data_IF_624665484158
#
_entry.id   IF_624665484158
#
_cell.length_a   1.000
_cell.length_b   1.000
_cell.length_c   1.000
_cell.angle_alpha   90.00
_cell.angle_beta   90.00
_cell.angle_gamma   90.00
#
_symmetry.space_group_name_H-M   'P 1'
#
loop_
_entity.id
_entity.type
_entity.pdbx_description
1 polymer ?
#
# COMPACT_ATOMS: atom_id res chain seq x y z
N UNK A 1 2.35 -11.27 -29.02
CA UNK A 1 3.51 -11.21 -27.59
C UNK A 1 2.48 -10.60 -26.68
N UNK A 2 1.57 -11.02 -25.82
CA UNK A 2 1.47 -10.56 -24.59
C UNK A 2 2.97 -9.95 -23.65
N UNK A 3 3.44 -9.20 -23.66
CA UNK A 3 4.59 -8.91 -22.22
C UNK A 3 3.64 -8.84 -21.20
N UNK A 4 4.23 -10.31 -20.38
CA UNK A 4 4.31 -10.59 -19.22
C UNK A 4 4.84 -9.88 -18.06
N UNK A 5 3.73 -8.50 -17.78
CA UNK A 5 4.05 -7.72 -16.45
C UNK A 5 4.22 -8.70 -15.30
N UNK A 6 5.36 -8.71 -15.15
CA UNK A 6 6.11 -9.36 -13.58
C UNK A 6 5.73 -8.06 -12.74
N UNK A 7 4.93 -7.90 -11.69
CA UNK A 7 4.57 -6.31 -11.08
C UNK A 7 5.64 -7.24 -9.93
N UNK A 8 5.87 -7.82 -9.74
CA UNK A 8 7.09 -8.13 -8.62
C UNK A 8 8.64 -7.66 -9.15
N UNK A 9 8.82 -7.57 -10.15
CA UNK A 9 10.16 -6.59 -10.63
C UNK A 9 9.98 -5.61 -10.77
N UNK A 10 9.01 -4.58 -10.89
CA UNK A 10 8.48 -3.34 -11.25
C UNK A 10 8.61 -2.12 -9.54
N UNK A 11 9.51 -1.17 -9.88
CA UNK A 11 8.61 -0.52 -8.59
C UNK A 11 7.67 0.18 -8.69
N UNK A 12 6.70 0.17 -7.68
CA UNK A 12 5.69 0.56 -7.46
C UNK A 12 5.41 1.75 -6.20
N UNK A 13 4.32 2.43 -6.82
CA UNK A 13 4.15 3.56 -5.34
C UNK A 13 2.65 3.64 -5.35
N UNK A 14 2.09 2.70 -4.17
CA UNK A 14 0.94 3.23 -3.97
C UNK A 14 0.67 4.64 -3.32
N UNK A 15 -0.13 5.04 -3.39
CA UNK A 15 -1.12 5.97 -3.06
C UNK A 15 -2.15 6.08 -2.14
N UNK A 16 -2.17 6.11 -1.00
CA UNK A 16 -3.50 5.78 -0.34
C UNK A 16 -4.19 7.06 -0.37
N UNK A 17 -5.40 8.03 -0.77
CA UNK A 17 -5.87 8.85 -0.31
C UNK A 17 -6.99 8.56 0.64
N UNK A 18 -7.28 9.55 1.28
CA UNK A 18 -8.01 9.06 2.94
C UNK A 18 -7.18 7.87 3.99
N UNK A 19 -5.84 7.87 4.34
CA UNK A 19 -5.05 7.08 5.02
C UNK A 19 -5.84 6.95 6.60
N UNK A 20 -6.33 8.18 6.84
CA UNK A 20 -6.61 8.27 7.96
C UNK A 20 -7.91 7.81 8.58
N UNK A 21 -9.08 7.46 6.99
CA UNK A 21 -10.00 7.08 7.14
C UNK A 21 -10.33 5.55 7.74
N UNK A 22 -11.54 4.78 8.09
CA UNK A 22 -11.74 3.68 9.06
C UNK A 22 -11.34 2.35 8.25
N UNK A 23 -11.80 2.98 6.68
CA UNK A 23 -11.06 1.52 5.75
C UNK A 23 -9.77 1.39 5.48
N UNK A 24 -9.30 2.70 5.72
CA UNK A 24 -7.94 2.51 5.50
C UNK A 24 -7.22 1.86 6.70
N UNK A 25 -7.67 2.07 7.55
CA UNK A 25 -6.94 1.34 8.68
C UNK A 25 -7.93 -0.22 8.91
N UNK A 26 -8.68 -0.68 9.23
CA UNK A 26 -9.20 -1.86 9.06
C UNK A 26 -9.25 -2.65 8.08
N UNK A 27 -9.20 -2.45 6.85
CA UNK A 27 -8.83 -3.51 5.34
C UNK A 27 -8.28 -3.26 4.51
N UNK A 28 -7.57 -2.08 3.83
CA UNK A 28 -6.30 -1.84 3.04
C UNK A 28 -5.78 -1.89 3.27
N UNK A 29 -4.81 -1.38 4.85
CA UNK A 29 -3.79 -1.47 5.00
C UNK A 29 -3.21 -2.92 5.76
N UNK A 30 -4.50 -3.77 6.35
CA UNK A 30 -4.56 -5.13 6.48
C UNK A 30 -4.09 -5.91 5.06
N UNK A 31 -4.64 -5.87 4.34
CA UNK A 31 -4.79 -6.52 2.74
C UNK A 31 -3.60 -6.26 2.37
N UNK A 32 -2.86 -5.09 2.07
CA UNK A 32 -1.51 -4.84 1.38
C UNK A 32 -0.55 -5.27 2.78
N UNK A 33 -0.83 -5.63 3.67
CA UNK A 33 0.05 -6.25 4.57
C UNK A 33 0.07 -8.39 4.41
N UNK A 34 -1.04 -8.13 4.16
CA UNK A 34 -0.87 -9.65 3.81
C UNK A 34 -0.73 -10.33 2.21
N UNK A 35 -0.84 -9.13 1.24
CA UNK A 35 0.32 -9.27 0.03
C UNK A 35 1.32 -9.64 0.32
N UNK A 36 1.54 -8.70 1.17
CA UNK A 36 3.02 -8.49 1.49
C UNK A 36 3.97 -9.57 1.95
N UNK A 37 3.07 -10.37 3.42
CA UNK A 37 3.63 -11.68 3.29
C UNK A 37 3.63 -12.99 2.51
N UNK A 38 2.85 -12.70 1.84
CA UNK A 38 2.32 -14.00 1.26
C UNK A 38 3.26 -13.69 -0.59
N UNK A 39 3.89 -12.79 -0.39
CA UNK A 39 4.68 -12.15 -1.42
C UNK A 39 4.40 -11.39 -3.09
N UNK A 40 2.99 -11.23 -2.97
CA UNK A 40 2.37 -10.84 -4.07
C UNK A 40 2.83 -9.55 -4.42
N UNK A 41 3.17 -8.72 -3.54
CA UNK A 41 3.75 -7.39 -3.87
C UNK A 41 5.17 -7.07 -4.58
N UNK A 42 5.44 -6.10 -5.07
CA UNK A 42 6.54 -5.92 -5.73
C UNK A 42 7.72 -5.66 -4.60
N UNK A 43 9.23 -6.48 -4.93
CA UNK A 43 10.32 -6.13 -4.52
C UNK A 43 10.68 -5.36 -3.68
N UNK A 44 10.35 -3.85 -4.52
CA UNK A 44 10.47 -3.01 -4.03
C UNK A 44 9.55 -2.15 -4.26
N UNK A 45 8.53 -1.84 -3.09
CA UNK A 45 7.34 -0.91 -3.10
C UNK A 45 7.41 -0.40 -1.93
N UNK A 46 6.41 1.38 -2.16
CA UNK A 46 6.42 2.35 -1.53
C UNK A 46 4.61 2.39 -0.74
N UNK A 47 4.43 2.35 0.15
CA UNK A 47 2.78 3.10 0.27
C UNK A 47 2.75 4.71 0.84
N UNK A 48 2.61 5.83 0.88
CA UNK A 48 2.08 6.68 0.95
C UNK A 48 0.83 6.96 1.32
N UNK A 49 0.43 7.36 2.44
CA UNK A 49 -1.15 7.91 3.07
C UNK A 49 -0.73 9.29 2.80
N UNK A 50 -2.12 9.47 2.32
CA UNK A 50 -2.90 11.19 2.38
C UNK A 50 -3.99 11.85 2.61
N UNK A 51 -4.36 12.49 4.04
CA UNK A 51 -5.29 12.57 4.47
C UNK A 51 -5.52 14.17 4.49
N UNK A 52 -6.72 14.57 4.99
CA UNK A 52 -6.91 15.78 5.51
C UNK A 52 -6.57 16.84 6.82
N UNK A 53 -6.63 15.49 7.74
CA UNK A 53 -6.31 15.35 8.75
C UNK A 53 -4.81 15.31 8.94
N UNK A 54 -3.98 16.27 9.61
CA UNK A 54 -2.34 15.56 9.49
C UNK A 54 -2.34 14.26 10.90
N UNK A 55 -1.51 13.38 9.75
CA UNK A 55 -1.27 12.09 10.37
C UNK A 55 -0.55 12.21 11.54
N UNK A 56 -0.73 12.22 13.29
CA UNK A 56 -0.10 12.55 14.06
C UNK A 56 0.75 11.07 14.08
N UNK A 57 2.19 10.80 13.62
CA UNK A 57 2.93 9.14 13.64
C UNK A 57 3.14 9.25 15.04
N UNK A 58 2.59 9.57 16.05
CA UNK A 58 2.36 9.29 17.77
C UNK A 58 1.30 8.16 17.65
N UNK A 59 0.26 7.77 16.82
CA UNK A 59 -0.98 7.05 16.20
C UNK A 59 -0.76 5.67 15.95
N UNK A 60 0.41 5.31 15.46
CA UNK A 60 0.48 3.99 15.21
C UNK A 60 0.89 2.97 16.00
#
# INVERSE_FOLDING_TARGET
MIVQIDVRKCDTVFVLFGAGGDLAKRLIVPALYNLYLDRHLPEHFRLIGVDRDGFDDTRL
#
